data_IF_372243204973
#
_entry.id   IF_372243204973
#
_cell.length_a   1.000
_cell.length_b   1.000
_cell.length_c   1.000
_cell.angle_alpha   90.00
_cell.angle_beta   90.00
_cell.angle_gamma   90.00
#
_symmetry.space_group_name_H-M   'P 1'
#
loop_
_entity.id
_entity.type
_entity.pdbx_description
1 polymer ?
#
# COMPACT_ATOMS: atom_id res chain seq x y z
N UNK A 1 2.29 -11.82 39.97
CA UNK A 1 2.28 -12.55 38.81
C UNK A 1 2.22 -11.47 37.68
N UNK A 2 3.24 -11.30 36.91
CA UNK A 2 2.68 -10.36 35.81
C UNK A 2 2.47 -11.44 34.51
N UNK A 3 1.22 -11.31 34.03
CA UNK A 3 0.87 -12.12 33.11
C UNK A 3 1.55 -10.98 31.70
N UNK A 4 2.30 -12.06 31.16
CA UNK A 4 2.82 -11.44 29.56
C UNK A 4 1.66 -11.40 29.09
N UNK A 5 1.37 -10.35 28.37
CA UNK A 5 0.28 -10.15 27.66
C UNK A 5 0.45 -11.35 26.46
N UNK A 6 -0.77 -11.90 26.20
CA UNK A 6 -0.30 -12.65 24.26
C UNK A 6 0.34 -12.05 23.60
N UNK A 7 1.50 -12.85 23.44
CA UNK A 7 1.72 -12.04 21.77
C UNK A 7 0.80 -11.54 20.70
N UNK A 8 0.61 -10.84 20.65
CA UNK A 8 -0.97 -10.53 19.07
C UNK A 8 0.02 -10.99 18.01
N UNK A 9 -0.43 -11.67 17.37
CA UNK A 9 -0.05 -12.16 16.04
C UNK A 9 -0.27 -11.00 15.33
N UNK A 10 0.66 -9.75 14.66
CA UNK A 10 0.25 -9.01 13.72
C UNK A 10 0.20 -9.02 12.67
N UNK A 11 0.61 -10.39 12.06
CA UNK A 11 0.54 -10.31 10.76
C UNK A 11 -1.36 -10.49 10.41
N UNK A 12 -2.42 -10.94 11.58
CA UNK A 12 -3.70 -11.46 11.10
C UNK A 12 -4.22 -10.09 11.14
N UNK A 13 -3.37 -8.65 11.02
CA UNK A 13 -3.97 -7.38 10.88
C UNK A 13 -4.28 -6.86 9.65
N UNK A 14 -3.17 -7.50 8.74
CA UNK A 14 -3.42 -6.78 7.76
C UNK A 14 -3.10 -7.92 6.28
N UNK A 15 -3.52 -8.14 5.27
CA UNK A 15 -2.95 -8.80 3.83
C UNK A 15 -2.26 -8.30 2.65
N UNK A 16 -0.95 -8.38 2.48
CA UNK A 16 -0.47 -7.51 1.43
C UNK A 16 -0.28 -8.10 0.21
N UNK A 17 -0.41 -7.80 -0.75
CA UNK A 17 0.18 -8.20 -2.07
C UNK A 17 0.92 -7.38 -2.64
N UNK A 18 1.99 -7.39 -3.19
CA UNK A 18 3.29 -6.95 -3.82
C UNK A 18 3.76 -7.71 -5.21
N UNK A 19 3.50 -6.56 -6.13
CA UNK A 19 4.40 -6.66 -7.61
C UNK A 19 5.16 -5.91 -8.01
N UNK A 20 6.65 -6.88 -8.38
CA UNK A 20 7.98 -5.78 -8.34
C UNK A 20 7.83 -5.21 -9.63
N UNK A 21 7.05 -6.15 -10.44
CA UNK A 21 6.96 -5.47 -12.01
C UNK A 21 5.77 -5.19 -12.48
N UNK A 22 4.60 -4.40 -11.89
CA UNK A 22 3.44 -3.86 -12.42
C UNK A 22 3.08 -3.53 -13.38
N UNK A 23 1.80 -4.56 -14.35
CA UNK A 23 2.16 -3.25 -15.39
C UNK A 23 0.82 -2.19 -15.01
N UNK A 24 -0.06 -1.43 -15.85
CA UNK A 24 -0.69 -0.22 -15.77
C UNK A 24 -1.96 -0.66 -14.91
N UNK A 25 -2.64 -2.47 -15.44
CA UNK A 25 -3.99 -2.63 -14.81
C UNK A 25 -2.86 -3.92 -13.48
N UNK A 26 -3.02 -3.32 -12.54
CA UNK A 26 -2.33 -4.10 -11.08
C UNK A 26 -3.02 -4.41 -9.95
N UNK A 27 -2.22 -5.35 -8.93
CA UNK A 27 -2.68 -5.50 -7.78
C UNK A 27 -3.18 -4.01 -7.07
N UNK A 28 -2.97 -2.72 -7.16
CA UNK A 28 -3.64 -1.73 -6.81
C UNK A 28 -4.90 -0.49 -7.17
N UNK A 29 -4.93 -1.23 -8.60
CA UNK A 29 -5.93 -1.21 -9.58
C UNK A 29 -7.10 -1.47 -9.49
N UNK A 30 -8.64 -1.00 -9.55
CA UNK A 30 -9.83 -1.29 -9.22
C UNK A 30 -9.87 -2.41 -10.07
N UNK A 31 -10.54 -3.36 -9.68
CA UNK A 31 -10.80 -4.94 -9.93
C UNK A 31 -11.75 -4.59 -11.55
N UNK A 32 -13.02 -3.90 -11.51
CA UNK A 32 -13.41 -3.59 -13.01
C UNK A 32 -12.64 -2.55 -13.92
N UNK A 33 -11.53 -2.13 -13.65
CA UNK A 33 -10.41 -1.33 -14.53
C UNK A 33 -10.10 -1.62 -15.95
N UNK A 34 -9.94 -3.07 -15.88
CA UNK A 34 -9.86 -3.73 -17.43
C UNK A 34 -10.75 -3.75 -18.52
N UNK A 35 -11.54 -4.11 -17.63
CA UNK A 35 -13.34 -4.25 -18.59
C UNK A 35 -13.71 -3.00 -19.06
N UNK A 36 -13.42 -2.15 -17.74
CA UNK A 36 -14.17 -0.38 -18.12
C UNK A 36 -12.91 0.00 -19.33
N UNK A 37 -11.80 0.00 -19.17
CA UNK A 37 -10.92 0.41 -20.89
C UNK A 37 -11.40 -0.61 -22.25
N UNK A 38 -11.53 -1.28 -22.23
CA UNK A 38 -11.74 -2.98 -22.88
C UNK A 38 -13.35 -2.26 -23.72
N UNK A 39 -14.65 -1.75 -22.83
CA UNK A 39 -15.49 -1.56 -23.19
C UNK A 39 -15.08 0.57 -23.78
N UNK A 40 -15.22 0.61 -25.30
CA UNK A 40 -15.28 2.00 -25.42
C UNK A 40 -16.83 2.72 -25.26
N UNK A 41 -17.41 1.94 -24.84
CA UNK A 41 -18.98 2.61 -24.86
C UNK A 41 -19.12 2.91 -23.23
N UNK A 42 -18.37 2.15 -22.09
CA UNK A 42 -17.94 2.86 -21.09
C UNK A 42 -18.42 4.10 -20.81
N UNK A 43 -18.91 4.37 -19.80
CA UNK A 43 -19.08 6.08 -19.80
C UNK A 43 -18.18 6.55 -19.08
N UNK A 44 -17.02 5.45 -17.79
CA UNK A 44 -16.25 5.77 -17.53
C UNK A 44 -14.41 5.16 -18.46
N UNK A 45 -14.96 5.17 -19.71
CA UNK A 45 -13.70 4.66 -20.10
C UNK A 45 -12.71 5.52 -20.52
N UNK A 46 -12.76 6.75 -20.99
CA UNK A 46 -11.63 8.27 -21.45
C UNK A 46 -10.80 8.09 -20.19
N UNK A 47 -11.85 8.38 -18.84
CA UNK A 47 -10.99 8.65 -17.42
C UNK A 47 -10.21 7.59 -17.76
N UNK A 48 -10.78 6.65 -17.84
CA UNK A 48 -9.83 5.53 -16.96
C UNK A 48 -8.83 5.28 -17.76
N UNK A 49 -8.76 4.86 -18.85
CA UNK A 49 -7.93 5.18 -20.08
C UNK A 49 -6.44 6.11 -19.87
N UNK A 50 -6.92 7.30 -19.69
CA UNK A 50 -6.03 8.22 -19.67
C UNK A 50 -4.92 7.98 -18.36
N UNK A 51 -5.49 7.67 -17.21
CA UNK A 51 -5.40 7.19 -15.83
C UNK A 51 -4.52 6.02 -16.11
N UNK A 52 -4.39 5.33 -17.00
CA UNK A 52 -3.38 4.11 -17.41
C UNK A 52 -2.34 4.93 -18.15
N UNK A 53 -2.64 5.69 -19.38
CA UNK A 53 -1.95 6.34 -19.91
C UNK A 53 -0.32 7.29 -19.34
N UNK A 54 -0.99 7.58 -18.00
CA UNK A 54 -0.05 8.62 -17.27
C UNK A 54 0.21 7.45 -15.84
N UNK A 55 0.44 6.00 -16.30
CA UNK A 55 1.19 5.16 -15.39
C UNK A 55 2.68 5.30 -15.13
N UNK A 56 3.41 5.67 -14.07
CA UNK A 56 4.79 5.75 -14.14
C UNK A 56 5.40 4.45 -13.92
N UNK A 57 6.02 3.68 -14.41
CA UNK A 57 6.84 2.37 -13.94
C UNK A 57 7.70 2.55 -13.02
N UNK A 58 8.33 3.86 -12.70
CA UNK A 58 9.44 4.12 -12.13
C UNK A 58 9.51 4.58 -10.44
N UNK A 59 7.46 4.40 -10.20
CA UNK A 59 7.08 5.04 -8.86
C UNK A 59 6.98 3.71 -8.03
N UNK A 60 7.08 3.55 -6.66
CA UNK A 60 6.40 3.02 -6.43
C UNK A 60 4.34 3.17 -5.78
N UNK A 61 3.64 2.23 -6.19
CA UNK A 61 2.67 2.49 -6.32
C UNK A 61 1.72 2.00 -5.24
N UNK A 62 1.02 2.52 -4.32
CA UNK A 62 0.58 1.51 -3.14
C UNK A 62 -0.72 2.48 -2.84
N UNK A 63 -1.98 1.14 -2.33
CA UNK A 63 -3.06 1.14 -1.99
C UNK A 63 -3.15 0.69 -0.20
N UNK A 64 -4.20 1.38 0.23
CA UNK A 64 -4.49 0.63 1.33
C UNK A 64 -6.16 0.41 1.29
N UNK A 65 -6.58 -0.67 1.39
CA UNK A 65 -8.06 -1.39 1.00
C UNK A 65 -8.58 -1.38 2.70
N UNK A 66 -10.22 -1.06 2.68
CA UNK A 66 -10.28 -1.15 4.01
C UNK A 66 -11.99 -1.70 3.53
N UNK A 67 -12.00 -3.07 3.74
CA UNK A 67 -13.17 -3.76 3.06
C UNK A 67 -14.57 -3.28 4.45
N UNK A 68 -15.44 -3.62 3.73
CA UNK A 68 -17.00 -3.28 5.12
C UNK A 68 -16.84 -4.36 5.88
N UNK A 69 -15.91 -5.74 6.13
CA UNK A 69 -15.85 -5.99 7.41
C UNK A 69 -15.03 -5.35 8.43
N UNK A 70 -14.19 -4.64 8.66
CA UNK A 70 -13.73 -3.99 9.24
C UNK A 70 -14.87 -2.87 10.50
N UNK A 71 -15.99 -2.14 9.61
CA UNK A 71 -17.24 -2.10 9.88
C UNK A 71 -18.03 -1.11 8.83
N UNK A 72 -19.51 -1.32 9.28
CA UNK A 72 -20.07 -0.94 8.07
C UNK A 72 -20.24 0.70 8.10
N UNK A 73 -19.59 1.41 9.22
CA UNK A 73 -19.94 2.57 9.31
C UNK A 73 -18.08 3.48 8.71
N UNK A 74 -18.95 4.05 7.22
CA UNK A 74 -17.58 4.66 6.39
C UNK A 74 -16.89 5.57 7.17
N UNK A 75 -17.36 6.55 7.97
CA UNK A 75 -16.77 7.29 9.02
C UNK A 75 -15.24 6.55 9.50
N UNK A 76 -15.78 5.24 9.91
CA UNK A 76 -14.91 4.59 10.92
C UNK A 76 -13.71 4.13 9.70
N UNK A 77 -14.35 3.49 8.83
CA UNK A 77 -13.42 2.87 7.80
C UNK A 77 -12.25 4.30 7.26
N UNK A 78 -12.46 5.06 7.23
CA UNK A 78 -12.09 6.30 7.16
C UNK A 78 -11.00 6.41 7.33
N UNK A 79 -11.24 6.74 8.77
CA UNK A 79 -10.45 6.79 10.38
C UNK A 79 -9.17 5.92 10.09
N UNK A 80 -9.43 4.34 9.88
CA UNK A 80 -8.95 3.44 10.17
C UNK A 80 -7.78 3.50 8.64
N UNK A 81 -8.24 3.72 7.49
CA UNK A 81 -7.46 4.19 6.06
C UNK A 81 -6.60 4.90 6.27
N UNK A 82 -6.81 6.37 6.89
CA UNK A 82 -6.21 7.37 6.95
C UNK A 82 -4.58 7.09 8.05
N UNK A 83 -5.16 6.43 9.30
CA UNK A 83 -4.44 6.25 10.13
C UNK A 83 -2.99 5.03 9.67
N UNK A 84 -3.57 4.23 9.06
CA UNK A 84 -2.69 3.74 8.48
C UNK A 84 -1.91 3.77 7.05
N UNK A 85 -2.45 4.87 6.34
CA UNK A 85 -1.97 5.69 5.30
C UNK A 85 -0.73 6.61 5.80
N UNK A 86 -1.22 7.73 6.64
CA UNK A 86 -0.11 8.37 7.29
C UNK A 86 1.11 7.42 7.59
N UNK A 87 0.81 6.67 9.26
CA UNK A 87 1.54 5.82 9.17
C UNK A 87 2.59 5.11 8.30
N UNK A 88 2.65 4.70 7.28
CA UNK A 88 3.08 4.16 6.21
C UNK A 88 4.08 5.16 5.42
N UNK A 89 3.30 6.35 4.90
CA UNK A 89 3.86 7.81 4.74
C UNK A 89 5.13 7.99 5.90
N UNK A 90 4.75 8.24 7.01
CA UNK A 90 6.20 8.73 7.93
C UNK A 90 6.91 7.19 8.18
N UNK A 91 7.16 6.09 7.88
CA UNK A 91 7.48 5.23 7.68
C UNK A 91 8.96 4.95 6.65
N UNK A 92 8.15 5.53 5.41
CA UNK A 92 8.98 5.81 4.04
C UNK A 92 9.32 6.84 4.38
N UNK A 93 9.38 8.08 4.59
CA UNK A 93 10.24 9.43 4.88
C UNK A 93 11.00 8.95 5.98
N UNK A 94 11.00 8.29 7.06
CA UNK A 94 12.06 7.58 8.06
C UNK A 94 13.31 7.06 7.70
N UNK A 95 12.25 6.09 6.27
CA UNK A 95 13.35 5.62 5.38
C UNK A 95 14.51 6.37 4.15
N UNK A 96 13.78 7.70 4.07
CA UNK A 96 14.14 8.28 3.38
C UNK A 96 13.73 8.42 1.92
N UNK A 97 12.24 7.93 1.52
CA UNK A 97 11.90 8.12 0.26
C UNK A 97 10.45 8.92 0.96
N UNK A 98 9.95 9.58 -0.22
CA UNK A 98 8.89 10.09 -0.36
C UNK A 98 7.08 9.25 -0.64
N UNK A 99 6.19 10.04 -0.89
CA UNK A 99 5.35 8.87 -0.25
C UNK A 99 5.20 8.14 -1.95
N UNK A 100 6.09 8.32 -3.05
CA UNK A 100 6.27 7.94 -4.80
C UNK A 100 7.40 6.93 -4.24
N UNK A 101 7.92 6.44 -3.20
CA UNK A 101 9.30 5.95 -3.30
C UNK A 101 10.25 6.27 -3.93
N UNK A 102 10.37 8.27 -4.06
CA UNK A 102 11.35 8.44 -4.78
C UNK A 102 12.41 8.98 -3.23
N UNK A 103 13.75 8.70 -3.56
CA UNK A 103 14.99 9.49 -2.88
C UNK A 103 14.39 10.89 -1.89
N UNK A 104 14.37 11.48 -0.94
CA UNK A 104 14.33 12.69 -0.56
C UNK A 104 16.11 13.16 -0.69
N UNK A 105 16.74 12.75 -0.41
CA UNK A 105 18.28 12.94 -0.74
C UNK A 105 18.66 12.64 -1.93
N UNK A 106 19.08 13.06 -3.06
CA UNK A 106 19.27 12.41 -4.14
C UNK A 106 20.79 11.65 -3.29
N UNK A 107 21.10 10.63 -3.54
CA UNK A 107 22.13 9.40 -3.17
C UNK A 107 22.18 8.57 -4.59
N UNK A 108 23.70 8.32 -4.44
CA UNK A 108 23.99 7.02 -5.30
C UNK A 108 23.45 5.86 -5.08
N UNK A 109 22.94 5.75 -3.89
CA UNK A 109 22.92 4.53 -3.24
C UNK A 109 21.87 4.48 -2.52
N UNK A 110 20.43 5.35 -2.84
CA UNK A 110 19.19 4.97 -2.78
C UNK A 110 18.88 4.93 -4.85
N UNK A 111 17.85 4.18 -4.89
CA UNK A 111 17.72 3.81 -5.78
C UNK A 111 16.43 4.15 -5.68
N UNK A 112 15.11 4.60 -6.70
CA UNK A 112 14.14 4.95 -6.49
C UNK A 112 13.10 3.71 -6.43
N UNK A 113 12.39 3.29 -5.14
CA UNK A 113 11.52 2.54 -5.38
C UNK A 113 10.46 2.30 -6.06
N UNK A 114 9.87 0.90 -6.76
CA UNK A 114 9.47 0.31 -7.77
C UNK A 114 8.21 -0.33 -7.44
N UNK A 115 7.03 -0.86 -8.23
CA UNK A 115 6.68 -1.99 -7.68
C UNK A 115 5.04 -1.13 -7.47
N UNK A 116 3.71 -2.21 -7.11
CA UNK A 116 2.72 -2.25 -6.92
C UNK A 116 2.19 -2.95 -5.57
N UNK A 117 1.61 -2.14 -3.92
CA UNK A 117 1.91 -3.07 -3.17
C UNK A 117 0.79 -2.09 -2.42
N UNK A 118 -0.66 -3.24 -2.59
CA UNK A 118 -1.85 -3.63 -2.11
C UNK A 118 -1.67 -3.97 -0.69
N UNK A 119 -2.49 -2.97 0.42
CA UNK A 119 -2.54 -3.65 1.90
C UNK A 119 -3.66 -3.16 2.37
N UNK A 120 -4.36 -4.69 2.18
CA UNK A 120 -5.83 -4.94 2.99
C UNK A 120 -5.89 -5.08 4.37
N UNK A 121 -6.58 -3.71 5.01
CA UNK A 121 -6.74 -4.44 6.73
C UNK A 121 -7.85 -5.33 6.94
N UNK A 122 -7.67 -5.99 7.80
CA UNK A 122 -7.99 -6.73 8.57
C UNK A 122 -8.97 -6.71 10.06
N UNK A 123 -10.14 -7.23 10.04
CA UNK A 123 -10.92 -6.79 11.29
C UNK A 123 -10.36 -6.49 12.28
N UNK A 124 -9.05 -7.34 12.89
CA UNK A 124 -8.31 -7.20 14.53
C UNK A 124 -7.40 -5.76 14.17
N UNK A 125 -7.67 -4.66 13.13
CA UNK A 125 -6.60 -3.94 12.70
C UNK A 125 -7.58 -2.46 13.05
N UNK A 126 -8.47 -2.79 13.80
CA UNK A 126 -9.46 -1.67 14.29
C UNK A 126 -9.29 -1.10 15.49
N UNK A 127 -8.72 -2.25 16.46
CA UNK A 127 -8.11 -1.86 17.75
C UNK A 127 -6.82 -2.46 18.32
N UNK A 128 -5.80 -2.14 16.98
CA UNK A 128 -4.42 -2.16 17.35
C UNK A 128 -3.70 -0.62 17.53
N UNK A 129 -2.73 -0.79 18.29
CA UNK A 129 -2.51 0.50 19.60
C UNK A 129 -1.57 0.99 17.96
N UNK A 130 -0.93 2.49 18.40
CA UNK A 130 -0.56 3.30 17.56
C UNK A 130 1.13 2.45 17.18
N UNK A 131 1.64 1.98 18.12
CA UNK A 131 2.83 1.28 18.09
C UNK A 131 2.59 -0.20 17.39
N UNK A 132 1.76 -0.71 16.92
CA UNK A 132 1.34 -2.12 16.79
C UNK A 132 1.17 -1.49 14.83
N UNK A 133 0.82 -0.75 14.78
CA UNK A 133 0.33 0.19 13.31
C UNK A 133 1.81 0.85 12.76
N UNK A 134 2.52 0.76 13.74
CA UNK A 134 4.02 1.48 13.45
C UNK A 134 5.04 -0.07 12.78
N UNK A 135 4.82 -0.43 13.41
CA UNK A 135 5.04 -2.13 13.54
C UNK A 135 5.55 -2.59 12.34
N UNK A 136 3.99 -2.83 11.79
CA UNK A 136 3.50 -3.35 10.46
C UNK A 136 3.53 -2.52 9.70
N UNK A 137 3.06 -1.20 9.88
CA UNK A 137 4.01 -0.68 8.33
C UNK A 137 5.13 -0.53 7.74
N UNK A 138 6.01 -0.81 9.04
CA UNK A 138 7.50 -1.07 8.70
C UNK A 138 7.82 -2.80 8.68
N UNK A 139 7.87 -3.12 8.73
CA UNK A 139 7.40 -4.88 8.61
C UNK A 139 7.28 -5.09 7.52
N UNK A 140 6.10 -4.21 6.76
CA UNK A 140 5.64 -4.57 5.51
C UNK A 140 6.61 -3.91 4.51
N UNK A 141 7.12 -2.65 4.66
CA UNK A 141 7.95 -2.10 3.81
C UNK A 141 9.50 -2.61 3.74
N UNK A 142 9.87 -3.17 4.94
CA UNK A 142 11.22 -4.05 5.00
C UNK A 142 11.07 -5.51 3.92
N UNK A 143 9.82 -6.51 4.13
CA UNK A 143 9.62 -7.43 3.68
C UNK A 143 9.35 -7.58 2.00
N UNK A 144 8.79 -6.06 1.77
CA UNK A 144 8.01 -6.28 0.40
C UNK A 144 8.81 -5.62 -0.37
N UNK A 145 8.72 -4.26 -0.32
CA UNK A 145 9.22 -3.12 -0.68
C UNK A 145 10.81 -3.08 -1.30
N UNK A 146 11.80 -3.56 -0.02
CA UNK A 146 13.30 -2.97 0.25
C UNK A 146 13.70 -4.31 0.17
N UNK A 147 13.50 -5.42 0.40
CA UNK A 147 14.30 -6.63 0.30
C UNK A 147 14.11 -7.38 -1.51
N UNK A 148 13.01 -6.36 -2.65
CA UNK A 148 13.15 -6.72 -3.64
C UNK A 148 13.23 -5.65 -4.74
N UNK A 149 14.39 -5.06 -4.03
CA UNK A 149 14.33 -4.04 -5.85
C UNK A 149 15.01 -5.19 -6.49
N UNK A 150 14.91 -3.89 -7.54
CA UNK A 150 14.96 -4.36 -8.96
C UNK A 150 16.90 -4.43 -8.96
N UNK A 151 17.50 -5.49 -9.45
CA UNK A 151 19.03 -6.16 -9.85
C UNK A 151 19.16 -5.16 -10.35
N UNK A 152 19.86 -3.84 -10.43
CA UNK A 152 20.44 -3.19 -11.35
C UNK A 152 21.27 -3.59 -12.26
N UNK A 153 20.75 -3.57 -13.84
CA UNK A 153 21.31 -3.97 -14.76
C UNK A 153 22.84 -3.04 -15.11
#
# INVERSE_FOLDING_TARGET
MSRIPPQRNLNTLFSARFEPFPRPVNCTTFTATDTIVKDERHPLNIPFSRRLDEWNPKRLHWIIRTPLSISKKRTIRSWVTRRFRDTLIDELKNSGFNRWGEPLVPSRLKSPLTGALAITILPPALTASVQDVRHICSSILRKNVFSRQRPTR
#
